data_IF_836212825183
#
_entry.id   IF_836212825183
#
_cell.length_a   1.000
_cell.length_b   1.000
_cell.length_c   1.000
_cell.angle_alpha   90.00
_cell.angle_beta   90.00
_cell.angle_gamma   90.00
#
_symmetry.space_group_name_H-M   'P 1'
#
loop_
_entity.id
_entity.type
_entity.pdbx_description
1 polymer ?
#
# COMPACT_ATOMS: atom_id res chain seq x y z
N UNK A 1 23.74 0.39 11.60
CA UNK A 1 23.93 1.33 10.58
C UNK A 1 23.08 2.58 11.10
N UNK A 2 23.20 3.54 11.16
CA UNK A 2 23.10 4.75 11.55
C UNK A 2 22.71 5.79 9.88
N UNK A 3 21.86 6.99 9.98
CA UNK A 3 21.34 7.63 8.85
C UNK A 3 22.27 8.11 8.22
N UNK A 4 23.09 8.78 8.57
CA UNK A 4 24.08 9.31 7.95
C UNK A 4 25.15 8.19 6.80
N UNK A 5 25.36 6.83 7.47
CA UNK A 5 25.72 5.88 6.46
C UNK A 5 24.80 5.73 5.91
N UNK A 6 23.46 5.53 5.40
CA UNK A 6 22.61 5.20 4.47
C UNK A 6 22.42 6.41 3.50
N UNK A 7 22.70 7.88 4.32
CA UNK A 7 23.17 9.16 3.29
C UNK A 7 24.08 8.76 2.29
N UNK A 8 24.80 8.44 3.10
CA UNK A 8 26.52 8.70 2.35
C UNK A 8 25.98 7.01 1.38
N UNK A 9 25.58 5.71 1.60
CA UNK A 9 25.16 5.03 0.64
C UNK A 9 24.67 5.47 -0.75
N UNK A 10 23.76 6.50 -0.33
CA UNK A 10 22.75 6.84 -1.63
C UNK A 10 23.36 8.02 -2.89
N UNK A 11 24.56 8.27 -1.61
CA UNK A 11 25.49 9.75 -2.70
C UNK A 11 26.26 8.42 -3.40
N UNK A 12 26.81 7.42 -2.87
CA UNK A 12 27.71 6.66 -3.53
C UNK A 12 26.98 6.12 -5.01
N UNK A 13 25.78 5.23 -4.59
CA UNK A 13 24.95 4.71 -5.39
C UNK A 13 24.83 6.07 -6.62
N UNK A 14 24.63 7.42 -6.50
CA UNK A 14 24.13 8.37 -7.39
C UNK A 14 25.43 8.92 -7.90
N UNK A 15 26.65 9.21 -7.46
CA UNK A 15 28.27 9.49 -8.14
C UNK A 15 28.28 7.87 -9.24
N UNK A 16 28.32 7.31 -8.56
CA UNK A 16 28.35 5.92 -9.68
C UNK A 16 27.75 5.73 -10.87
N UNK A 17 26.65 6.10 -11.36
CA UNK A 17 25.27 6.46 -12.40
C UNK A 17 25.42 7.43 -13.20
N UNK A 18 25.71 7.61 -14.50
CA UNK A 18 26.08 8.64 -15.81
C UNK A 18 24.19 8.98 -16.08
N UNK A 19 23.67 8.33 -15.84
CA UNK A 19 21.78 8.64 -15.71
C UNK A 19 20.91 7.89 -15.16
N UNK A 20 19.98 9.06 -14.76
CA UNK A 20 18.73 8.10 -14.32
C UNK A 20 19.14 6.95 -12.55
N UNK A 21 19.83 6.79 -11.85
CA UNK A 21 20.27 6.84 -11.06
C UNK A 21 19.04 5.86 -10.40
N UNK A 22 18.77 4.27 -10.15
CA UNK A 22 18.06 3.31 -9.16
C UNK A 22 18.44 3.33 -7.88
N UNK A 23 18.09 3.77 -7.11
CA UNK A 23 18.92 3.07 -5.87
C UNK A 23 18.10 2.09 -4.80
N UNK A 24 19.36 1.42 -4.82
CA UNK A 24 18.29 -0.44 -4.38
C UNK A 24 18.73 -0.30 -2.75
N UNK A 25 17.81 -0.49 -2.02
CA UNK A 25 17.73 -0.96 0.18
C UNK A 25 18.22 -2.07 -0.24
N UNK A 26 19.04 -2.75 0.36
CA UNK A 26 19.39 -4.06 0.83
C UNK A 26 18.56 -4.31 1.84
N UNK A 27 18.32 -5.56 2.27
CA UNK A 27 17.42 -6.24 3.69
C UNK A 27 18.14 -5.44 4.83
N UNK A 28 19.43 -5.20 5.30
CA UNK A 28 20.14 -4.69 6.33
C UNK A 28 19.93 -3.33 6.24
N UNK A 29 19.83 -2.42 5.21
CA UNK A 29 19.38 -0.85 5.12
C UNK A 29 18.29 -0.52 5.39
N UNK A 30 17.13 -1.48 5.15
CA UNK A 30 15.99 -1.18 5.31
C UNK A 30 15.31 -1.65 6.50
N UNK A 31 16.27 -2.59 7.44
CA UNK A 31 15.97 -2.98 8.93
C UNK A 31 16.60 -1.54 9.58
N UNK A 32 16.78 -0.61 9.59
CA UNK A 32 17.48 0.58 10.20
C UNK A 32 16.89 1.70 9.81
N UNK A 33 15.94 1.71 8.96
CA UNK A 33 14.85 2.83 8.52
C UNK A 33 13.72 2.49 8.98
N UNK A 34 13.09 3.70 9.28
CA UNK A 34 11.59 3.93 10.27
C UNK A 34 11.21 4.97 9.23
N UNK A 35 10.14 5.60 9.65
CA UNK A 35 9.12 6.66 8.78
C UNK A 35 9.81 8.26 9.27
N UNK A 36 10.48 8.51 10.44
CA UNK A 36 11.46 9.65 10.58
C UNK A 36 12.56 9.98 9.48
N UNK A 37 13.35 8.36 9.19
CA UNK A 37 14.54 8.47 8.59
C UNK A 37 14.21 8.40 7.00
N UNK A 38 13.23 7.59 6.95
CA UNK A 38 12.41 8.40 5.36
C UNK A 38 12.05 9.68 4.73
N UNK A 39 11.88 10.26 5.65
CA UNK A 39 11.27 11.74 5.46
C UNK A 39 12.45 12.35 5.09
N UNK A 40 13.38 11.89 6.60
CA UNK A 40 14.86 12.80 6.37
C UNK A 40 15.83 12.76 4.76
N UNK A 41 15.01 11.35 4.72
CA UNK A 41 16.37 10.72 3.03
C UNK A 41 14.99 11.64 1.80
N UNK A 42 13.71 11.74 2.11
CA UNK A 42 13.21 12.58 0.88
C UNK A 42 13.22 13.90 1.06
N UNK A 43 13.74 14.68 2.32
CA UNK A 43 14.30 15.94 2.44
C UNK A 43 15.63 16.23 1.90
N UNK A 44 16.95 15.24 2.07
CA UNK A 44 17.54 15.10 1.60
C UNK A 44 17.99 15.24 0.09
N UNK A 45 17.24 14.33 -0.89
CA UNK A 45 17.54 14.26 -2.27
C UNK A 45 16.61 14.17 -2.85
N UNK A 46 15.45 14.84 -2.46
CA UNK A 46 13.89 15.02 -3.01
C UNK A 46 13.28 13.66 -3.50
N UNK A 47 11.76 14.40 -3.71
CA UNK A 47 10.92 12.69 -3.96
C UNK A 47 11.12 12.49 -5.28
N UNK A 48 11.66 13.09 -6.25
CA UNK A 48 11.94 12.64 -7.68
C UNK A 48 12.88 11.71 -7.60
N UNK A 49 13.93 11.23 -6.71
CA UNK A 49 14.80 10.25 -6.87
C UNK A 49 14.07 8.82 -7.17
N UNK A 50 14.80 8.22 -7.80
CA UNK A 50 13.74 6.56 -8.14
C UNK A 50 13.85 5.54 -7.35
N UNK A 51 14.11 4.91 -7.06
CA UNK A 51 13.82 3.69 -5.83
C UNK A 51 13.22 2.78 -6.13
N UNK A 52 13.77 1.51 -6.34
CA UNK A 52 13.72 -0.06 -6.35
C UNK A 52 12.20 -0.59 -5.04
N UNK A 53 11.28 -1.21 -5.33
CA UNK A 53 10.70 -1.79 -4.35
C UNK A 53 11.41 -2.80 -3.48
N UNK A 54 11.56 -2.98 -2.03
CA UNK A 54 12.25 -3.56 -1.50
C UNK A 54 11.64 -5.00 -1.68
N UNK A 55 12.36 -5.75 -1.14
CA UNK A 55 12.11 -7.52 -1.19
C UNK A 55 10.33 -7.78 -1.15
N UNK A 56 10.15 -7.21 0.20
CA UNK A 56 8.87 -7.70 0.49
C UNK A 56 7.14 -7.36 -0.38
N UNK A 57 7.89 -6.22 -0.89
CA UNK A 57 7.36 -5.83 -1.69
C UNK A 57 6.73 -6.26 -3.39
N UNK A 58 8.30 -6.52 -3.69
CA UNK A 58 7.99 -7.54 -4.96
C UNK A 58 7.40 -9.01 -4.77
N UNK A 59 7.56 -9.52 -3.15
CA UNK A 59 6.85 -10.80 -3.28
C UNK A 59 5.67 -10.62 -3.24
N UNK A 60 4.91 -9.48 -3.13
CA UNK A 60 3.65 -8.98 -3.17
C UNK A 60 2.88 -9.26 -4.31
N UNK A 61 3.95 -8.40 -5.48
CA UNK A 61 3.44 -7.70 -6.51
C UNK A 61 3.58 -9.22 -7.63
N UNK A 62 4.43 -9.86 -7.14
CA UNK A 62 4.92 -11.14 -8.07
C UNK A 62 3.47 -12.33 -7.93
N UNK A 63 3.21 -11.93 -6.23
CA UNK A 63 1.62 -12.98 -5.86
C UNK A 63 0.79 -12.72 -6.83
N UNK A 64 0.46 -11.18 -6.74
CA UNK A 64 -0.61 -10.24 -7.24
C UNK A 64 -0.66 -10.89 -9.26
N UNK A 65 0.34 -10.81 -9.73
CA UNK A 65 1.02 -11.00 -10.88
C UNK A 65 0.17 -12.69 -11.37
N UNK A 66 0.55 -13.31 -10.45
CA UNK A 66 0.03 -14.71 -10.41
C UNK A 66 -1.60 -15.48 -10.34
N UNK A 67 -2.20 -14.09 -9.23
CA UNK A 67 -3.33 -14.47 -8.75
C UNK A 67 -4.18 -13.49 -9.82
N UNK A 68 -3.62 -12.35 -10.14
CA UNK A 68 -4.59 -11.27 -10.60
C UNK A 68 -3.51 -10.74 -11.64
N UNK A 69 -2.98 -11.16 -12.76
CA UNK A 69 -2.38 -10.67 -13.60
C UNK A 69 -2.77 -9.36 -14.50
N UNK A 70 -4.16 -9.15 -14.57
CA UNK A 70 -4.85 -8.30 -15.06
C UNK A 70 -4.39 -6.84 -14.38
N UNK A 71 -4.58 -6.79 -12.66
CA UNK A 71 -4.14 -5.74 -11.66
C UNK A 71 -2.68 -5.63 -12.06
N UNK A 72 -1.89 -6.58 -11.96
CA UNK A 72 -0.33 -6.02 -12.33
C UNK A 72 -0.28 -5.93 -13.72
N UNK A 73 -0.85 -5.80 -14.58
CA UNK A 73 -0.27 -5.41 -15.94
C UNK A 73 -0.33 -3.78 -15.75
N UNK A 74 -2.01 -3.30 -15.10
CA UNK A 74 -2.61 -2.28 -15.50
C UNK A 74 -1.46 -1.04 -14.75
N UNK A 75 -0.86 -1.55 -13.74
CA UNK A 75 0.25 -0.95 -12.28
C UNK A 75 1.46 -0.73 -13.31
N UNK A 76 2.21 -1.95 -14.13
CA UNK A 76 3.35 -2.36 -14.46
C UNK A 76 4.18 -2.74 -15.54
N UNK A 77 2.98 -2.88 -16.47
CA UNK A 77 3.00 -3.79 -18.08
C UNK A 77 3.69 -2.03 -18.63
N UNK A 78 5.26 -1.72 -18.95
CA UNK A 78 5.50 -1.15 -19.69
C UNK A 78 6.55 -2.06 -20.56
N UNK A 79 6.84 -1.11 -21.72
CA UNK A 79 8.05 -1.17 -22.43
C UNK A 79 9.27 -1.44 -22.03
N UNK A 80 9.76 -0.60 -21.03
CA UNK A 80 11.10 -0.79 -20.51
C UNK A 80 11.37 -1.53 -19.45
N UNK A 81 11.32 -2.91 -19.59
CA UNK A 81 11.44 -3.76 -18.40
C UNK A 81 12.13 -3.65 -17.08
N UNK A 82 13.19 -2.99 -17.02
CA UNK A 82 14.21 -2.16 -16.52
C UNK A 82 13.63 -1.06 -15.44
N UNK A 83 12.13 -0.79 -15.70
CA UNK A 83 11.29 0.03 -14.81
C UNK A 83 10.41 -0.31 -14.17
N UNK A 84 10.12 -2.07 -14.05
CA UNK A 84 9.32 -2.75 -13.36
C UNK A 84 9.87 -2.20 -11.93
N UNK A 85 9.14 -2.11 -10.89
CA UNK A 85 8.79 -1.82 -9.51
C UNK A 85 9.90 -0.63 -8.81
N UNK A 86 9.87 0.62 -9.99
CA UNK A 86 10.36 1.41 -9.93
C UNK A 86 9.70 2.65 -9.07
N UNK A 87 9.92 3.53 -8.40
CA UNK A 87 8.97 4.03 -7.56
C UNK A 87 9.37 5.13 -7.31
N UNK A 88 9.01 6.58 -6.82
CA UNK A 88 9.72 7.30 -6.35
C UNK A 88 9.74 7.20 -4.74
N UNK A 89 11.12 7.91 -4.37
CA UNK A 89 11.30 7.70 -3.05
C UNK A 89 10.33 8.69 -1.88
N UNK A 90 9.44 9.41 -2.44
CA UNK A 90 8.45 9.55 -1.93
C UNK A 90 7.40 7.94 -1.25
N UNK A 91 7.56 7.50 -2.10
CA UNK A 91 7.21 6.34 -1.19
C UNK A 91 7.23 5.27 -0.14
N UNK A 92 8.82 5.77 0.20
CA UNK A 92 9.28 4.89 1.34
C UNK A 92 8.95 5.04 2.73
N UNK A 93 8.15 5.72 2.85
CA UNK A 93 7.55 5.70 4.22
C UNK A 93 6.33 4.79 4.29
N UNK A 94 5.55 4.64 2.88
CA UNK A 94 4.52 3.62 2.90
C UNK A 94 5.30 2.31 3.07
N UNK A 95 6.01 1.89 2.26
CA UNK A 95 6.88 1.02 1.69
C UNK A 95 7.56 0.19 2.90
N UNK A 96 7.95 0.88 4.26
CA UNK A 96 8.58 0.55 5.19
C UNK A 96 7.16 0.06 6.35
N UNK A 97 5.85 -0.10 5.94
CA UNK A 97 5.04 -0.38 7.01
C UNK A 97 4.68 -1.93 6.76
N UNK A 98 5.00 -3.06 7.80
CA UNK A 98 4.86 -4.04 7.95
C UNK A 98 3.64 -5.00 7.23
N UNK A 99 2.63 -4.68 7.13
CA UNK A 99 1.31 -4.68 6.43
C UNK A 99 1.03 -4.31 5.56
N UNK A 100 1.05 -2.53 5.16
CA UNK A 100 0.88 -2.64 4.38
C UNK A 100 1.95 -1.99 3.09
N UNK A 101 1.96 -1.25 2.39
CA UNK A 101 3.11 -1.12 1.32
C UNK A 101 2.36 0.18 -0.13
N UNK A 102 3.17 -0.37 -1.05
CA UNK A 102 2.51 0.14 -2.35
C UNK A 102 1.29 0.30 -2.43
N UNK A 103 0.36 1.51 -2.25
CA UNK A 103 -0.90 1.71 -2.33
C UNK A 103 -1.31 1.08 -3.95
N UNK A 104 -2.28 0.53 -4.12
CA UNK A 104 -3.02 0.17 -5.29
C UNK A 104 -4.38 1.14 -5.82
N UNK A 105 -3.78 2.36 -6.35
CA UNK A 105 -5.18 3.36 -6.08
C UNK A 105 -5.21 3.84 -6.97
N UNK A 106 -4.20 3.74 -8.13
CA UNK A 106 -4.49 4.54 -9.47
C UNK A 106 -4.61 3.99 -10.91
N UNK A 107 -5.06 2.94 -10.73
CA UNK A 107 -5.98 1.59 -12.07
C UNK A 107 -6.45 2.00 -12.77
N UNK A 108 -6.13 1.96 -14.03
CA UNK A 108 -6.56 2.76 -15.34
C UNK A 108 -7.82 1.88 -15.89
N UNK A 109 -7.49 0.62 -15.91
CA UNK A 109 -8.17 -0.56 -16.82
C UNK A 109 -8.95 -1.11 -15.88
N UNK A 110 -8.82 -1.44 -14.35
CA UNK A 110 -9.29 -2.35 -13.61
C UNK A 110 -10.14 -1.24 -12.32
N UNK A 111 -11.03 -1.48 -11.88
CA UNK A 111 -11.39 -0.96 -11.31
C UNK A 111 -10.76 -0.77 -9.68
N UNK A 112 -10.79 0.49 -9.01
CA UNK A 112 -10.10 0.58 -7.49
C UNK A 112 -10.31 -0.03 -7.08
N UNK A 113 -9.85 -0.76 -5.61
CA UNK A 113 -10.84 -0.61 -4.51
C UNK A 113 -9.91 -0.68 -3.53
N UNK A 114 -9.01 0.51 -3.21
CA UNK A 114 -8.48 1.52 -2.44
C UNK A 114 -9.51 1.74 -1.30
N UNK A 115 -9.41 1.55 -0.50
CA UNK A 115 -9.97 2.27 0.93
C UNK A 115 -9.48 2.92 1.80
N UNK A 116 -10.19 4.13 2.50
CA UNK A 116 -9.51 4.94 3.72
C UNK A 116 -10.58 4.90 4.62
N UNK A 117 -10.63 5.37 5.79
CA UNK A 117 -11.30 5.87 7.08
C UNK A 117 -12.65 6.84 6.49
N UNK A 118 -12.27 7.27 5.61
CA UNK A 118 -13.29 8.50 5.19
C UNK A 118 -14.39 7.59 3.93
N UNK A 119 -13.66 6.35 3.63
CA UNK A 119 -14.62 6.11 3.07
C UNK A 119 -16.27 4.84 3.88
N UNK A 120 -16.06 4.67 5.21
CA UNK A 120 -16.80 4.16 6.18
C UNK A 120 -17.71 5.64 6.36
N UNK A 121 -18.81 4.88 5.98
CA UNK A 121 -20.24 6.06 6.23
C UNK A 121 -21.22 5.63 6.69
N UNK A 122 -22.51 6.27 6.79
CA UNK A 122 -23.34 5.86 7.36
C UNK A 122 -23.25 5.95 9.52
N UNK A 123 -24.61 6.37 9.79
CA UNK A 123 -24.55 6.67 11.02
C UNK A 123 -24.02 5.21 11.89
N UNK A 124 -24.12 4.30 11.79
CA UNK A 124 -23.90 3.06 12.95
C UNK A 124 -22.27 2.64 12.45
N UNK A 125 -21.94 3.03 11.78
CA UNK A 125 -21.06 2.55 11.09
C UNK A 125 -19.60 2.59 12.51
N UNK A 126 -19.86 3.43 13.12
CA UNK A 126 -18.76 3.25 14.38
C UNK A 126 -19.21 2.86 15.31
N UNK A 127 -20.75 2.43 15.68
CA UNK A 127 -20.74 1.20 16.19
C UNK A 127 -20.78 -0.01 16.25
N UNK A 128 -20.99 -0.27 14.77
CA UNK A 128 -20.10 -1.39 14.08
C UNK A 128 -18.81 -1.75 14.53
N UNK A 129 -17.92 -0.85 14.09
CA UNK A 129 -16.60 -1.03 14.10
C UNK A 129 -16.04 -1.17 15.53
N UNK A 130 -16.67 -0.48 16.55
CA UNK A 130 -16.03 -0.58 17.78
C UNK A 130 -16.50 -2.25 18.45
N UNK A 131 -17.80 -2.43 18.09
CA UNK A 131 -18.39 -3.98 18.36
C UNK A 131 -17.21 -4.94 17.91
N UNK A 132 -17.03 -4.88 16.45
CA UNK A 132 -15.84 -5.32 15.81
C UNK A 132 -14.72 -5.44 16.74
N UNK A 133 -14.46 -4.07 16.75
CA UNK A 133 -13.28 -4.04 17.99
C UNK A 133 -12.86 -5.09 19.03
N UNK A 134 -14.11 -4.75 19.85
CA UNK A 134 -14.45 -5.24 21.15
C UNK A 134 -14.54 -6.84 21.04
N UNK A 135 -15.15 -7.90 20.13
CA UNK A 135 -15.08 -8.91 19.23
C UNK A 135 -13.87 -9.43 18.94
N UNK A 136 -12.78 -8.69 18.74
CA UNK A 136 -11.50 -9.13 18.00
C UNK A 136 -10.59 -8.99 19.73
N UNK A 137 -10.88 -7.87 20.17
CA UNK A 137 -9.62 -7.80 21.61
C UNK A 137 -10.67 -9.11 22.30
N UNK A 138 -11.77 -9.74 22.07
CA UNK A 138 -11.67 -11.24 23.18
C UNK A 138 -11.06 -12.03 21.85
N UNK A 139 -10.64 -12.21 21.15
CA UNK A 139 -10.15 -13.05 20.03
C UNK A 139 -11.40 -14.18 19.53
N UNK A 140 -12.14 -13.39 19.51
CA UNK A 140 -13.64 -13.87 18.74
C UNK A 140 -13.27 -13.82 17.17
N UNK A 141 -13.72 -14.95 16.49
CA UNK A 141 -14.10 -14.96 15.28
C UNK A 141 -14.60 -13.53 14.22
N UNK A 142 -14.13 -13.04 13.27
CA UNK A 142 -14.69 -11.81 12.77
C UNK A 142 -15.17 -12.48 11.13
N UNK A 143 -15.81 -12.00 10.67
CA UNK A 143 -16.27 -12.46 9.52
C UNK A 143 -15.19 -11.78 8.55
N UNK A 144 -14.73 -11.84 7.68
CA UNK A 144 -14.19 -11.13 6.03
C UNK A 144 -14.91 -9.13 6.49
N UNK A 145 -16.20 -9.02 6.29
CA UNK A 145 -16.36 -7.82 6.08
C UNK A 145 -15.92 -7.31 7.39
N UNK A 146 -16.08 -7.85 8.37
CA UNK A 146 -16.01 -7.17 9.91
C UNK A 146 -14.47 -6.81 10.06
N UNK A 147 -13.77 -7.78 9.61
CA UNK A 147 -12.28 -7.80 9.36
C UNK A 147 -11.73 -6.48 8.39
N UNK A 148 -12.52 -6.36 7.82
CA UNK A 148 -12.15 -5.41 6.46
C UNK A 148 -12.29 -4.45 6.87
N UNK A 149 -13.95 -3.59 7.35
CA UNK A 149 -14.43 -2.39 8.25
C UNK A 149 -13.51 -2.10 9.25
N UNK A 150 -12.64 -3.07 10.17
CA UNK A 150 -11.95 -3.13 11.33
C UNK A 150 -10.38 -2.34 10.48
N UNK A 151 -9.84 -3.25 9.88
CA UNK A 151 -8.22 -2.83 9.09
C UNK A 151 -8.59 -1.27 7.98
N UNK A 152 -9.91 -1.22 6.99
CA UNK A 152 -9.80 0.63 7.08
C UNK A 152 -10.12 1.31 8.06
N UNK A 153 -10.44 1.06 9.15
CA UNK A 153 -11.21 2.35 10.42
C UNK A 153 -9.31 2.34 10.95
N UNK A 154 -8.64 1.74 10.66
CA UNK A 154 -7.10 2.25 11.30
C UNK A 154 -6.42 2.60 10.39
N UNK A 155 -6.03 2.56 9.16
CA UNK A 155 -5.58 3.16 7.90
C UNK A 155 -5.53 2.59 6.31
N UNK A 156 -5.62 3.19 5.78
CA UNK A 156 -5.97 2.89 4.42
C UNK A 156 -5.21 1.33 3.92
N UNK A 157 -6.02 0.87 3.12
CA UNK A 157 -5.74 -0.33 2.49
C UNK A 157 -6.34 -0.52 1.23
N UNK A 158 -5.56 -0.99 0.49
CA UNK A 158 -6.40 -2.13 -1.05
C UNK A 158 -6.92 -3.48 -0.42
N UNK A 159 -7.53 -4.09 -1.18
CA UNK A 159 -8.57 -5.39 -1.28
C UNK A 159 -7.25 -6.81 -1.27
N UNK A 160 -6.28 -6.55 -2.22
CA UNK A 160 -5.23 -6.95 -2.55
C UNK A 160 -4.02 -7.39 -1.78
N UNK A 161 -3.58 -6.29 -1.08
CA UNK A 161 -2.95 -6.85 0.27
C UNK A 161 -3.85 -6.89 1.69
N UNK A 162 -4.92 -7.06 1.12
CA UNK A 162 -6.17 -7.38 2.03
C UNK A 162 -6.27 -9.07 2.39
N UNK A 163 -6.20 -9.22 0.86
CA UNK A 163 -6.64 -10.66 0.87
C UNK A 163 -5.19 -11.60 1.03
N UNK A 164 -3.87 -10.63 0.55
CA UNK A 164 -2.69 -11.40 0.84
C UNK A 164 -1.95 -11.82 2.52
N UNK A 165 -2.42 -10.68 2.53
CA UNK A 165 -2.33 -10.67 4.35
C UNK A 165 -2.28 -11.79 5.17
N UNK A 166 -3.73 -11.55 5.12
CA UNK A 166 -5.25 -12.56 5.56
C UNK A 166 -5.17 -14.04 5.02
N UNK A 167 -4.50 -14.22 4.19
CA UNK A 167 -4.72 -15.75 2.85
C UNK A 167 -6.27 -15.97 2.87
N UNK A 168 -6.37 -14.91 2.31
CA UNK A 168 -8.02 -14.98 2.09
C UNK A 168 -8.45 -14.73 0.02
N UNK A 169 -9.45 -15.67 -0.49
CA UNK A 169 -9.82 -15.75 -1.34
C UNK A 169 -10.39 -13.70 -2.03
N UNK A 170 -9.86 -13.34 -3.05
CA UNK A 170 -10.27 -12.08 -3.59
C UNK A 170 -11.75 -11.93 -3.94
N UNK A 171 -12.48 -13.04 -4.41
CA UNK A 171 -13.94 -13.32 -4.39
C UNK A 171 -14.49 -13.05 -3.73
N UNK A 172 -14.01 -13.87 -2.42
CA UNK A 172 -14.70 -13.64 -0.74
C UNK A 172 -14.48 -12.24 -0.42
N UNK A 173 -13.12 -11.27 -0.68
CA UNK A 173 -13.01 -9.84 -0.10
C UNK A 173 -14.33 -8.95 -1.12
N UNK A 174 -14.35 -9.16 -2.15
CA UNK A 174 -15.32 -8.60 -3.13
C UNK A 174 -16.54 -8.33 -3.05
N UNK A 175 -16.59 -9.97 -2.02
CA UNK A 175 -18.24 -10.16 -1.60
C UNK A 175 -18.38 -9.58 -0.25
N UNK A 176 -17.48 -9.25 0.63
CA UNK A 176 -17.51 -8.52 1.66
C UNK A 176 -17.35 -7.15 1.88
N UNK A 177 -16.83 -6.21 0.56
CA UNK A 177 -16.92 -5.51 -0.29
C UNK A 177 -18.09 -4.73 -0.23
N UNK A 178 -18.81 -5.61 -0.82
CA UNK A 178 -20.23 -5.65 -1.69
C UNK A 178 -21.20 -5.32 -0.64
N UNK A 179 -21.22 -6.61 0.62
CA UNK A 179 -21.89 -6.46 1.83
C UNK A 179 -21.98 -4.95 2.67
N UNK A 180 -20.91 -4.68 2.64
CA UNK A 180 -20.72 -3.36 3.67
C UNK A 180 -21.34 -2.09 2.83
N UNK A 181 -21.33 -2.37 1.31
CA UNK A 181 -21.81 -1.14 0.63
C UNK A 181 -23.48 -1.23 0.41
N UNK A 182 -24.04 -2.63 0.23
CA UNK A 182 -25.40 -2.86 0.14
C UNK A 182 -25.85 -2.20 2.10
N UNK A 183 -24.87 -2.43 2.81
CA UNK A 183 -25.54 -2.01 4.16
C UNK A 183 -25.44 -0.77 4.08
N UNK A 184 -25.04 0.20 3.29
CA UNK A 184 -24.76 1.59 3.81
C UNK A 184 -23.24 1.79 4.54
N UNK A 185 -22.42 1.33 4.57
CA UNK A 185 -21.80 1.21 5.90
C UNK A 185 -19.91 1.54 5.16
N UNK A 186 -20.14 0.90 3.68
CA UNK A 186 -18.97 1.52 2.89
C UNK A 186 -19.11 1.85 1.69
N UNK A 187 -18.57 3.36 1.50
CA UNK A 187 -18.37 3.83 -0.21
C UNK A 187 -17.51 2.71 -0.97
N UNK A 188 -17.77 3.05 -2.07
CA UNK A 188 -16.69 1.92 -3.00
C UNK A 188 -16.71 3.07 -4.48
N UNK A 189 -15.50 4.00 -3.98
CA UNK A 189 -14.90 4.49 -5.29
C UNK A 189 -14.15 4.29 -6.54
N UNK A 190 -14.56 3.53 -7.42
CA UNK A 190 -13.99 2.87 -8.56
C UNK A 190 -13.07 3.63 -9.43
N UNK A 191 -13.21 4.71 -9.54
CA UNK A 191 -12.14 5.65 -10.75
C UNK A 191 -10.95 5.77 -9.74
N UNK A 192 -9.75 6.33 -10.74
CA UNK A 192 -8.95 6.72 -10.01
C UNK A 192 -9.32 8.18 -9.74
N UNK A 193 -10.23 9.14 -10.47
CA UNK A 193 -10.77 10.17 -10.25
C UNK A 193 -11.68 10.61 -9.24
N UNK A 194 -12.46 9.84 -8.46
CA UNK A 194 -13.65 9.58 -7.26
C UNK A 194 -12.21 9.51 -6.30
N UNK A 195 -11.38 8.72 -6.82
CA UNK A 195 -10.32 8.16 -5.04
C UNK A 195 -9.48 8.99 -5.08
N UNK A 196 -9.14 10.04 -6.15
CA UNK A 196 -8.00 11.37 -5.57
C UNK A 196 -8.71 12.36 -4.40
N UNK A 197 -10.16 12.49 -4.24
CA UNK A 197 -10.46 13.14 -3.07
C UNK A 197 -10.18 12.52 -1.77
N UNK A 198 -9.68 10.97 -1.65
CA UNK A 198 -9.44 10.74 -0.21
C UNK A 198 -7.88 10.17 -0.01
N UNK A 199 -7.38 10.33 -1.53
CA UNK A 199 -6.07 9.90 -1.39
C UNK A 199 -5.17 11.01 -0.89
N UNK A 200 -4.24 11.16 0.19
CA UNK A 200 -3.70 11.82 0.44
C UNK A 200 -2.33 11.12 1.57
N UNK A 201 -1.22 11.08 0.53
CA UNK A 201 0.40 10.29 1.34
C UNK A 201 0.80 11.93 2.06
N UNK A 202 0.17 11.75 3.44
CA UNK A 202 1.27 12.76 3.97
C UNK A 202 2.90 12.34 4.37
N UNK A 203 3.57 13.75 3.95
CA UNK A 203 5.23 13.69 3.63
C UNK A 203 5.53 14.86 4.70
#
# INVERSE_FOLDING_TARGET
MNIEEIILSIEQQISQSDKNTIIEFNEETLSYLNQENAIQLIRTFGSSLLIKLPPKEIAFFEWLKAEHGDIWVDLWETQDSEMKYIVSLSFLPLLLDPVRGFPICDLRSNNNYYFTPAHLIGNEITFFVEAVKERFLQKESLTIAQLLALEISMAPIDIWRFSYHHGLDIIAVKKAVEQLKEDSMLMHCMSHEELAEYVEFLY
#
